data_IF_985649181038
#
_entry.id   IF_985649181038
#
_cell.length_a   1.000
_cell.length_b   1.000
_cell.length_c   1.000
_cell.angle_alpha   90.00
_cell.angle_beta   90.00
_cell.angle_gamma   90.00
#
_symmetry.space_group_name_H-M   'P 1'
#
loop_
_entity.id
_entity.type
_entity.pdbx_description
1 polymer ?
#
# COMPACT_ATOMS: atom_id res chain seq x y z
N UNK A 1 -0.45 -22.45 2.78
CA UNK A 1 -0.40 -21.17 1.97
C UNK A 1 1.06 -21.22 0.81
N UNK A 2 0.71 -20.72 -0.13
CA UNK A 2 1.71 -20.87 -1.20
C UNK A 2 2.26 -19.58 -1.59
N UNK A 3 2.97 -19.06 -1.51
CA UNK A 3 3.66 -17.75 -2.27
C UNK A 3 3.32 -17.57 -3.83
N UNK A 4 2.89 -16.32 -3.68
CA UNK A 4 2.20 -16.16 -5.17
C UNK A 4 3.34 -15.01 -5.99
N UNK A 5 4.21 -14.36 -5.53
CA UNK A 5 4.96 -13.39 -5.95
C UNK A 5 4.38 -11.86 -6.18
N UNK A 6 3.00 -12.06 -6.65
CA UNK A 6 2.42 -10.90 -6.78
C UNK A 6 2.05 -9.90 -5.56
N UNK A 7 1.45 -8.29 -5.99
CA UNK A 7 1.42 -7.69 -4.51
C UNK A 7 0.57 -6.66 -5.57
N UNK A 8 0.48 -5.56 -4.71
CA UNK A 8 -0.74 -4.54 -5.23
C UNK A 8 -0.56 -3.21 -4.66
N UNK A 9 -1.27 -2.18 -4.87
CA UNK A 9 -1.78 -1.02 -4.66
C UNK A 9 -2.96 -0.40 -4.61
N UNK A 10 -3.67 -0.38 -3.86
CA UNK A 10 -5.02 0.34 -3.68
C UNK A 10 -4.87 1.69 -4.30
N UNK A 11 -5.61 2.50 -5.54
CA UNK A 11 -5.70 3.75 -6.13
C UNK A 11 -6.81 4.09 -5.89
N UNK A 12 -7.37 5.61 -6.36
CA UNK A 12 -8.69 5.92 -6.79
C UNK A 12 -9.81 4.92 -7.49
N UNK A 13 -10.71 4.80 -7.10
CA UNK A 13 -11.61 3.53 -7.51
C UNK A 13 -11.19 2.39 -8.33
N UNK A 14 -9.51 2.17 -7.90
CA UNK A 14 -9.02 1.20 -8.49
C UNK A 14 -7.86 0.65 -7.44
N UNK A 15 -7.46 -0.32 -8.36
CA UNK A 15 -5.95 -1.05 -7.91
C UNK A 15 -5.20 -1.08 -8.90
N UNK A 16 -4.00 -0.83 -8.39
CA UNK A 16 -2.67 -1.42 -9.37
C UNK A 16 -2.14 -2.93 -8.44
N UNK A 17 -1.96 -3.97 -9.70
CA UNK A 17 -1.37 -5.27 -9.52
C UNK A 17 0.06 -5.61 -10.05
N UNK A 18 0.80 -6.42 -9.68
CA UNK A 18 2.38 -6.05 -10.20
C UNK A 18 2.65 -7.52 -9.99
N UNK A 19 3.85 -8.02 -11.05
CA UNK A 19 3.82 -9.51 -11.22
C UNK A 19 5.16 -9.47 -11.47
N UNK A 20 6.12 -9.12 -11.33
CA UNK A 20 7.50 -9.06 -11.53
C UNK A 20 8.02 -8.13 -12.48
N UNK A 21 8.22 -7.56 -13.82
CA UNK A 21 8.33 -6.46 -14.55
C UNK A 21 6.84 -6.23 -14.75
N UNK A 22 5.98 -6.73 -14.78
CA UNK A 22 4.15 -6.53 -15.60
C UNK A 22 3.77 -5.66 -14.30
N UNK A 23 3.24 -4.73 -14.70
CA UNK A 23 1.87 -4.03 -13.73
C UNK A 23 0.64 -3.45 -14.46
N UNK A 24 -0.46 -3.43 -13.57
CA UNK A 24 -1.40 -3.39 -14.52
C UNK A 24 -2.49 -2.35 -13.85
N UNK A 25 -2.84 -1.26 -13.89
CA UNK A 25 -4.25 -0.50 -12.84
C UNK A 25 -5.25 -0.99 -13.47
N UNK A 26 -6.25 -1.29 -12.65
CA UNK A 26 -7.73 -1.53 -13.13
C UNK A 26 -8.87 -0.67 -12.13
N UNK A 27 -9.33 0.07 -12.97
CA UNK A 27 -10.06 1.46 -12.49
C UNK A 27 -11.52 1.45 -12.70
N UNK A 28 -12.61 1.38 -11.82
CA UNK A 28 -14.07 1.47 -12.34
C UNK A 28 -14.31 3.08 -12.70
N UNK A 29 -14.53 3.51 -13.79
CA UNK A 29 -15.08 4.53 -14.06
C UNK A 29 -16.80 4.76 -13.54
N UNK A 30 -17.09 6.28 -13.81
CA UNK A 30 -18.34 6.53 -13.13
C UNK A 30 -19.32 6.17 -13.72
N UNK A 31 -19.41 6.16 -14.94
CA UNK A 31 -20.12 4.93 -16.20
C UNK A 31 -20.50 3.41 -15.92
N UNK A 32 -19.72 2.73 -14.88
CA UNK A 32 -19.58 1.54 -14.34
C UNK A 32 -18.49 0.57 -15.37
N UNK A 33 -17.83 0.80 -16.33
CA UNK A 33 -17.35 0.19 -16.99
C UNK A 33 -15.60 0.30 -16.25
N UNK A 34 -14.98 -0.84 -16.17
CA UNK A 34 -13.49 -1.43 -15.86
C UNK A 34 -12.26 -1.37 -16.86
N UNK A 35 -11.82 -0.40 -16.69
CA UNK A 35 -10.74 0.12 -17.73
C UNK A 35 -9.49 -0.66 -16.98
N UNK A 36 -8.28 -1.45 -17.83
CA UNK A 36 -7.50 -1.94 -17.55
C UNK A 36 -6.27 -1.48 -18.37
N UNK A 37 -5.22 -0.93 -17.50
CA UNK A 37 -3.84 -0.39 -18.43
C UNK A 37 -3.02 -1.15 -18.24
N UNK A 38 -2.41 -2.08 -18.98
CA UNK A 38 -1.16 -2.82 -18.65
C UNK A 38 -0.20 -2.24 -18.78
N UNK A 39 1.04 -2.29 -18.22
CA UNK A 39 2.37 -1.60 -18.56
C UNK A 39 3.56 -2.34 -18.17
N UNK A 40 4.95 -2.11 -17.99
CA UNK A 40 6.23 -2.87 -17.27
C UNK A 40 6.81 -1.84 -16.86
N UNK A 41 7.44 -2.01 -15.53
CA UNK A 41 8.39 -1.93 -14.96
C UNK A 41 9.31 -2.85 -14.49
N UNK A 42 10.75 -2.16 -15.17
CA UNK A 42 11.95 -2.87 -14.73
C UNK A 42 12.38 -1.93 -13.69
N UNK A 43 12.73 -2.85 -12.59
CA UNK A 43 12.88 -2.22 -10.76
C UNK A 43 14.64 -1.88 -10.87
N UNK A 44 14.96 -1.02 -10.19
CA UNK A 44 15.95 -0.60 -9.91
C UNK A 44 17.02 -1.16 -9.02
N UNK A 45 16.29 -1.91 -8.15
CA UNK A 45 17.04 -3.40 -8.17
C UNK A 45 17.80 -4.54 -9.36
N UNK A 46 16.57 -4.55 -10.33
CA UNK A 46 17.10 -5.45 -11.19
C UNK A 46 18.37 -4.55 -12.42
N UNK A 47 18.06 -3.04 -12.11
CA UNK A 47 18.58 -2.36 -13.26
C UNK A 47 19.96 -2.25 -12.91
N UNK A 48 20.61 -2.36 -11.57
CA UNK A 48 21.67 -2.58 -10.90
C UNK A 48 21.80 -3.54 -9.69
N UNK A 49 22.84 -4.47 -9.80
CA UNK A 49 22.73 -5.32 -8.85
C UNK A 49 23.40 -4.85 -7.31
N UNK A 50 24.02 -3.68 -7.45
CA UNK A 50 24.11 -3.11 -6.09
C UNK A 50 23.03 -2.58 -5.56
N UNK A 51 21.82 -2.16 -5.94
CA UNK A 51 20.67 -1.90 -5.49
C UNK A 51 20.09 -3.17 -4.99
N UNK A 52 20.35 -4.62 -5.22
CA UNK A 52 19.54 -5.14 -4.78
C UNK A 52 20.35 -5.83 -3.42
N UNK A 53 21.51 -5.58 -2.88
CA UNK A 53 22.08 -6.55 -1.86
C UNK A 53 21.41 -6.17 -0.23
N UNK A 54 21.19 -6.67 0.48
CA UNK A 54 20.40 -6.56 1.69
C UNK A 54 20.63 -4.90 2.19
N UNK A 55 19.49 -4.93 2.67
CA UNK A 55 19.49 -3.75 3.57
C UNK A 55 19.51 -2.13 2.61
N UNK A 56 19.67 -2.65 1.28
CA UNK A 56 19.89 -1.44 0.79
C UNK A 56 18.66 -1.80 -0.39
N UNK A 57 18.33 -2.97 -0.99
CA UNK A 57 17.39 -2.87 -1.99
C UNK A 57 16.01 -3.00 -0.81
N UNK A 58 15.80 -2.14 0.20
CA UNK A 58 14.44 -2.08 0.92
C UNK A 58 13.70 -0.66 0.50
N UNK A 59 15.57 0.46 0.51
CA UNK A 59 15.18 2.01 -0.01
C UNK A 59 14.64 2.06 -1.43
N UNK A 60 15.63 0.93 -2.59
CA UNK A 60 14.91 1.10 -3.70
C UNK A 60 13.73 0.68 -4.23
N UNK A 61 13.41 -0.42 -3.63
CA UNK A 61 12.18 -1.05 -3.72
C UNK A 61 11.04 -0.05 -3.03
N UNK A 62 11.27 0.61 -2.43
CA UNK A 62 10.40 1.64 -1.75
C UNK A 62 10.52 2.86 -2.88
N UNK A 63 11.13 3.25 -3.30
CA UNK A 63 11.28 4.19 -4.01
C UNK A 63 10.91 3.79 -5.71
N UNK A 64 10.70 2.24 -5.85
CA UNK A 64 10.20 1.70 -6.98
C UNK A 64 8.29 1.80 -6.82
N UNK A 65 8.33 1.26 -5.56
CA UNK A 65 6.42 1.24 -5.65
C UNK A 65 6.18 2.54 -5.36
N UNK A 66 6.85 3.87 -5.14
CA UNK A 66 6.31 5.13 -4.63
C UNK A 66 6.11 6.00 -6.12
N UNK A 67 7.38 5.47 -6.93
CA UNK A 67 6.73 6.04 -8.43
C UNK A 67 5.55 4.99 -9.40
N UNK A 68 5.74 4.29 -9.00
CA UNK A 68 4.43 3.37 -9.76
C UNK A 68 3.24 3.17 -9.22
N UNK A 69 3.23 3.61 -7.75
CA UNK A 69 1.72 3.92 -6.82
C UNK A 69 1.38 5.42 -7.47
N UNK A 70 2.28 6.38 -7.73
CA UNK A 70 2.07 8.04 -7.85
C UNK A 70 1.52 7.87 -9.49
N UNK A 71 2.32 6.87 -10.11
CA UNK A 71 1.73 6.79 -11.36
C UNK A 71 0.35 6.05 -11.84
N UNK A 72 0.11 5.51 -11.22
CA UNK A 72 -1.61 5.01 -11.09
C UNK A 72 -2.03 5.51 -10.52
N UNK A 73 -1.80 6.17 -9.18
CA UNK A 73 -3.01 7.03 -8.68
C UNK A 73 -3.23 8.37 -9.93
N UNK A 74 -2.32 8.73 -10.13
CA UNK A 74 -2.39 10.18 -11.21
C UNK A 74 -3.22 9.65 -12.33
N UNK A 75 -3.10 8.44 -13.12
CA UNK A 75 -3.63 7.77 -14.51
C UNK A 75 -5.04 7.39 -13.79
N UNK A 76 -5.41 6.75 -12.24
CA UNK A 76 -6.76 6.38 -11.80
C UNK A 76 -7.46 7.99 -11.52
N UNK A 77 -6.72 9.35 -10.50
CA UNK A 77 -7.13 10.48 -10.86
C UNK A 77 -7.89 10.86 -12.08
N UNK A 78 -7.26 10.97 -13.37
CA UNK A 78 -7.64 11.54 -14.34
C UNK A 78 -8.65 10.92 -14.76
N UNK A 79 -9.41 9.95 -14.65
CA UNK A 79 -10.82 9.81 -15.14
C UNK A 79 -11.98 10.26 -14.13
N UNK A 80 -11.74 11.07 -12.92
CA UNK A 80 -12.96 11.75 -11.86
C UNK A 80 -12.79 13.21 -12.00
N UNK A 81 -11.65 13.60 -12.86
CA UNK A 81 -11.24 15.21 -13.00
C UNK A 81 -12.62 15.81 -13.42
N UNK A 82 -13.65 15.06 -15.03
CA UNK A 82 -13.94 15.42 -15.98
C UNK A 82 -15.38 15.73 -15.32
N UNK A 83 -15.57 14.67 -14.05
CA UNK A 83 -16.98 14.86 -13.46
C UNK A 83 -17.17 16.27 -12.41
N UNK A 84 -16.20 16.85 -12.57
CA UNK A 84 -16.03 18.26 -11.48
C UNK A 84 -16.05 19.46 -12.61
N UNK A 85 -16.13 19.03 -13.96
CA UNK A 85 -16.13 20.58 -14.82
C UNK A 85 -17.81 20.62 -14.64
N UNK A 86 -18.52 20.43 -14.14
CA UNK A 86 -20.12 20.42 -13.94
C UNK A 86 -20.73 21.12 -12.98
N UNK A 87 -19.16 21.06 -11.56
CA UNK A 87 -19.76 22.54 -10.85
C UNK A 87 -18.64 23.85 -11.24
N UNK A 88 -19.98 24.75 -11.29
CA UNK A 88 -18.88 26.31 -11.36
C UNK A 88 -17.74 26.17 -10.11
N UNK A 89 -16.87 27.00 -11.22
CA UNK A 89 -15.83 27.10 -9.98
C UNK A 89 -15.82 28.12 -9.28
N UNK A 90 -15.48 28.08 -7.72
CA UNK A 90 -15.70 28.78 -6.46
C UNK A 90 -15.28 30.28 -6.99
N UNK A 91 -16.03 31.06 -6.04
CA UNK A 91 -15.59 32.49 -6.45
C UNK A 91 -13.92 32.73 -6.33
N UNK A 92 -13.34 31.83 -5.02
CA UNK A 92 -11.81 31.53 -5.14
C UNK A 92 -10.94 31.19 -6.11
N UNK A 93 -11.69 29.76 -6.83
CA UNK A 93 -11.11 29.56 -8.15
C UNK A 93 -11.21 30.28 -9.80
N UNK A 94 -12.28 30.86 -9.55
CA UNK A 94 -12.30 31.85 -10.59
C UNK A 94 -11.32 33.31 -10.80
N UNK A 95 -11.13 33.61 -9.19
CA UNK A 95 -10.40 34.31 -8.84
C UNK A 95 -8.51 34.53 -8.82
N UNK A 96 -8.39 32.68 -8.56
CA UNK A 96 -7.05 32.34 -8.89
C UNK A 96 -6.93 32.24 -10.71
N UNK A 97 -7.48 31.61 -11.14
CA UNK A 97 -8.06 31.21 -12.89
C UNK A 97 -7.19 33.19 -13.63
N UNK A 98 -8.30 33.96 -13.06
CA UNK A 98 -8.35 35.67 -13.44
C UNK A 98 -6.62 36.16 -13.08
N UNK A 99 -6.12 35.70 -11.98
CA UNK A 99 -4.90 36.14 -11.81
C UNK A 99 -3.70 35.32 -12.30
N UNK A 100 -3.90 34.08 -12.18
CA UNK A 100 -2.50 33.22 -12.74
C UNK A 100 -2.76 32.35 -14.17
N UNK A 101 -4.29 32.46 -14.58
CA UNK A 101 -4.57 31.79 -16.18
C UNK A 101 -4.27 30.46 -16.00
N UNK A 102 -4.12 29.81 -17.44
CA UNK A 102 -3.67 28.31 -17.38
C UNK A 102 -2.87 27.35 -16.53
N UNK A 103 -2.49 28.35 -16.04
CA UNK A 103 -1.21 27.69 -14.44
C UNK A 103 -1.84 27.48 -13.21
N UNK A 104 -2.44 27.86 -12.87
CA UNK A 104 -3.30 27.61 -11.69
C UNK A 104 -3.13 26.79 -11.23
N UNK A 105 -3.68 25.22 -12.16
CA UNK A 105 -3.61 23.83 -12.06
C UNK A 105 -2.10 23.69 -11.42
N UNK A 106 -1.40 23.64 -12.19
CA UNK A 106 -0.07 23.47 -11.71
C UNK A 106 0.29 24.26 -10.22
N UNK A 107 0.13 25.61 -9.85
CA UNK A 107 0.43 25.94 -9.09
C UNK A 107 0.03 25.95 -7.71
N UNK A 108 -1.73 25.88 -7.53
CA UNK A 108 -2.73 24.95 -6.85
C UNK A 108 -1.75 23.47 -6.47
N UNK A 109 -1.58 22.75 -7.39
CA UNK A 109 -1.10 21.14 -6.80
C UNK A 109 0.24 21.21 -6.61
N UNK A 110 0.96 22.03 -6.93
CA UNK A 110 2.41 22.43 -5.98
C UNK A 110 2.59 22.70 -4.62
N UNK A 111 1.46 24.27 -4.58
CA UNK A 111 1.01 24.35 -3.12
C UNK A 111 0.96 23.61 -2.23
N UNK A 112 -0.47 22.75 -2.59
CA UNK A 112 -1.20 21.36 -1.91
C UNK A 112 -0.22 20.75 -1.56
N UNK A 113 1.06 20.43 -2.67
CA UNK A 113 2.28 19.38 -2.40
C UNK A 113 2.64 19.69 -1.47
N UNK A 114 3.78 20.82 -1.09
CA UNK A 114 4.25 21.44 0.06
C UNK A 114 3.89 21.60 0.74
N UNK A 115 2.59 22.00 1.01
CA UNK A 115 1.80 22.01 2.50
C UNK A 115 1.17 20.84 2.75
N UNK A 116 1.04 20.08 2.48
CA UNK A 116 0.89 18.06 2.52
C UNK A 116 2.38 17.80 3.24
N UNK A 117 3.25 18.09 2.39
CA UNK A 117 5.07 17.73 2.92
C UNK A 117 5.18 18.33 4.38
N UNK A 118 4.86 19.68 4.45
CA UNK A 118 5.11 20.78 5.91
C UNK A 118 4.18 20.09 7.04
N UNK A 119 2.88 19.43 6.46
CA UNK A 119 1.84 18.89 7.49
C UNK A 119 2.67 17.66 8.22
N UNK A 120 2.67 17.28 7.21
CA UNK A 120 3.64 15.26 7.27
C UNK A 120 4.94 16.09 8.58
N UNK A 121 5.44 16.61 8.12
CA UNK A 121 6.92 16.83 9.19
C UNK A 121 6.08 17.61 10.34
N UNK A 122 4.94 18.30 10.86
CA UNK A 122 4.70 18.98 11.75
C UNK A 122 3.93 18.06 12.74
N UNK A 123 3.23 16.45 11.74
CA UNK A 123 2.56 16.04 12.72
C UNK A 123 3.17 14.83 13.26
N UNK A 124 3.93 14.22 12.55
CA UNK A 124 4.96 13.00 13.03
C UNK A 124 6.24 13.36 13.35
N UNK A 125 6.91 14.59 13.09
CA UNK A 125 8.44 15.02 13.74
C UNK A 125 8.15 15.74 14.54
N UNK A 126 7.72 16.75 14.55
CA UNK A 126 7.65 17.85 15.57
C UNK A 126 6.80 18.18 16.71
N UNK A 127 5.04 17.81 16.41
CA UNK A 127 4.11 16.95 17.24
C UNK A 127 4.50 16.40 18.27
N UNK A 128 5.35 14.96 18.32
CA UNK A 128 5.75 14.09 19.24
C UNK A 128 6.75 14.83 20.06
N UNK A 129 7.69 15.54 19.48
CA UNK A 129 8.27 16.03 20.08
C UNK A 129 8.10 16.94 21.27
N UNK A 130 7.14 17.95 20.65
CA UNK A 130 6.54 18.46 21.97
C UNK A 130 5.66 18.39 23.13
N UNK A 131 4.85 17.47 22.62
CA UNK A 131 4.26 16.26 23.45
C UNK A 131 4.88 15.98 24.83
N UNK A 132 6.22 14.77 24.07
CA UNK A 132 7.15 15.11 24.84
C UNK A 132 7.65 15.14 25.83
N UNK A 133 8.22 16.80 25.48
CA UNK A 133 8.92 17.86 26.15
C UNK A 133 7.75 18.27 27.37
N UNK A 134 6.52 18.31 27.33
CA UNK A 134 5.60 18.66 28.37
C UNK A 134 6.18 17.33 29.47
N UNK A 135 6.27 15.66 29.07
CA UNK A 135 6.82 15.19 30.00
C UNK A 135 8.33 15.29 30.54
N UNK A 136 9.18 15.37 29.81
CA UNK A 136 10.60 15.91 30.29
C UNK A 136 10.73 16.68 31.65
N UNK A 137 9.61 17.31 32.06
CA UNK A 137 9.41 18.33 33.58
C UNK A 137 9.60 17.11 34.64
N UNK A 138 9.08 15.58 34.61
CA UNK A 138 8.09 15.04 35.48
C UNK A 138 9.39 13.68 35.49
N UNK A 139 10.07 13.33 34.42
CA UNK A 139 10.63 11.81 33.95
C UNK A 139 12.31 12.66 33.43
N UNK A 140 12.62 11.81 34.47
CA UNK A 140 14.70 12.35 34.88
C UNK A 140 15.26 10.96 33.75
N UNK A 141 14.64 9.48 33.72
CA UNK A 141 15.12 8.73 33.19
C UNK A 141 14.92 8.88 31.71
N UNK A 142 15.95 9.15 30.85
CA UNK A 142 16.17 9.11 29.75
C UNK A 142 15.44 8.11 28.71
N UNK A 143 15.57 6.81 29.20
CA UNK A 143 14.77 5.54 28.81
C UNK A 143 13.54 5.27 28.62
N UNK A 144 12.90 5.94 29.86
CA UNK A 144 11.54 6.08 30.04
C UNK A 144 10.99 6.67 29.09
N UNK A 145 12.18 8.32 29.21
CA UNK A 145 11.21 9.28 27.74
C UNK A 145 11.66 8.75 26.50
N UNK A 146 12.77 7.92 26.16
CA UNK A 146 12.64 7.30 24.95
C UNK A 146 11.27 6.19 24.25
N UNK A 147 10.58 5.57 25.51
CA UNK A 147 9.48 4.51 25.05
C UNK A 147 8.57 5.23 25.19
N UNK A 148 8.05 6.45 26.37
CA UNK A 148 7.25 7.49 26.25
C UNK A 148 7.18 8.41 24.60
N UNK A 149 8.67 8.76 23.93
CA UNK A 149 7.99 9.29 22.91
C UNK A 149 7.95 8.27 21.55
N UNK A 150 8.23 6.84 21.66
CA UNK A 150 7.64 6.00 21.31
C UNK A 150 5.99 5.95 20.89
N UNK A 151 5.48 5.82 22.06
CA UNK A 151 4.18 5.21 22.64
C UNK A 151 3.34 6.49 21.76
N UNK A 152 3.70 7.83 21.92
CA UNK A 152 3.53 8.74 22.00
C UNK A 152 3.39 9.03 20.03
N UNK A 153 4.30 8.73 19.13
CA UNK A 153 4.61 8.22 17.98
C UNK A 153 3.33 7.45 17.16
N UNK A 154 3.27 6.53 18.16
CA UNK A 154 2.89 5.42 17.37
C UNK A 154 0.70 5.69 18.01
N UNK A 155 1.07 6.45 19.03
CA UNK A 155 -0.36 7.07 18.93
C UNK A 155 -1.18 8.00 18.43
N UNK A 156 -0.15 9.12 17.93
CA UNK A 156 -0.27 10.32 17.13
C UNK A 156 -0.54 9.20 15.56
N UNK A 157 -0.07 8.49 15.46
CA UNK A 157 -0.24 7.81 13.58
C UNK A 157 -1.53 6.80 14.06
N UNK A 158 -1.53 6.00 14.50
CA UNK A 158 -3.02 5.58 15.06
C UNK A 158 -4.65 6.92 14.79
N UNK A 159 -3.79 7.47 16.38
CA UNK A 159 -5.18 8.68 16.03
C UNK A 159 -5.07 9.25 14.19
N UNK A 160 -4.12 9.55 13.50
CA UNK A 160 -4.31 10.21 12.42
C UNK A 160 -4.82 9.13 11.39
N UNK A 161 -4.52 8.13 11.27
CA UNK A 161 -5.43 6.91 10.23
C UNK A 161 -6.65 6.97 10.73
N UNK A 162 -7.16 7.02 11.96
CA UNK A 162 -8.74 6.47 12.42
C UNK A 162 -9.56 7.87 12.09
N UNK A 163 -8.75 9.14 12.28
CA UNK A 163 -9.57 10.59 11.51
C UNK A 163 -9.59 10.60 10.40
N UNK A 164 -8.69 10.30 9.53
CA UNK A 164 -8.84 10.37 7.82
C UNK A 164 -9.38 9.08 7.63
N UNK A 165 -10.23 7.78 7.98
CA UNK A 165 -10.62 6.65 7.34
C UNK A 165 -11.76 7.50 7.86
N UNK A 166 -12.79 8.57 8.14
CA UNK A 166 -13.85 8.46 8.58
C UNK A 166 -14.24 9.40 6.87
N UNK A 167 -13.02 10.00 6.22
CA UNK A 167 -13.81 10.26 5.32
C UNK A 167 -13.65 9.59 3.75
N UNK A 168 -15.03 9.37 3.26
CA UNK A 168 -15.90 8.74 2.19
C UNK A 168 -14.89 7.69 1.02
N UNK A 169 -13.67 9.14 1.06
CA UNK A 169 -12.61 8.26 0.04
C UNK A 169 -12.15 7.91 0.25
N UNK A 170 -11.25 8.04 1.26
CA UNK A 170 -10.18 6.93 1.92
C UNK A 170 -10.65 5.91 2.55
N UNK A 171 -12.14 5.84 2.60
CA UNK A 171 -13.07 4.79 3.18
C UNK A 171 -12.80 3.94 2.27
N UNK A 172 -13.42 4.07 1.01
CA UNK A 172 -13.51 3.75 -0.50
C UNK A 172 -12.17 3.15 -0.71
N UNK A 173 -10.44 3.87 -0.95
CA UNK A 173 -9.62 3.29 -0.95
C UNK A 173 -9.10 2.06 -0.31
N UNK A 174 -9.62 2.19 1.49
CA UNK A 174 -9.23 0.87 2.30
C UNK A 174 -10.39 0.30 1.81
N UNK A 175 -11.34 -0.25 1.00
CA UNK A 175 -12.26 -1.27 0.39
C UNK A 175 -11.72 -1.80 -0.91
N UNK A 176 -10.97 -1.16 -1.62
CA UNK A 176 -9.98 -1.27 -2.84
C UNK A 176 -8.64 -2.23 -2.27
N UNK A 177 -7.88 -1.86 -1.18
CA UNK A 177 -7.03 -2.16 -0.57
C UNK A 177 -7.65 -3.89 0.52
N UNK A 178 -8.67 -3.83 0.35
CA UNK A 178 -9.32 -4.71 1.08
C UNK A 178 -9.58 -5.90 -0.19
N UNK A 179 -10.25 -5.65 -1.09
CA UNK A 179 -10.16 -6.44 -2.22
C UNK A 179 -9.08 -6.93 -2.76
N UNK A 180 -7.73 -6.26 -2.91
CA UNK A 180 -6.26 -6.51 -3.31
C UNK A 180 -5.73 -7.97 -2.41
N UNK A 181 -5.85 -7.57 -0.94
CA UNK A 181 -5.51 -8.51 -0.21
C UNK A 181 -6.26 -9.83 -0.35
N UNK A 182 -7.50 -10.16 0.02
CA UNK A 182 -8.25 -10.49 -0.44
C UNK A 182 -8.26 -11.81 -1.98
N UNK A 183 -7.91 -11.00 -3.23
CA UNK A 183 -7.50 -12.10 -4.05
C UNK A 183 -6.14 -12.41 -4.19
N UNK A 184 -5.14 -11.79 -3.37
CA UNK A 184 -3.79 -12.28 -3.28
C UNK A 184 -3.62 -13.86 -2.32
N UNK A 185 -4.69 -13.91 -0.92
CA UNK A 185 -5.30 -14.54 -0.08
C UNK A 185 -5.59 -15.67 -0.58
N UNK A 186 -6.97 -15.49 -1.44
CA UNK A 186 -7.65 -16.74 -2.63
C UNK A 186 -6.61 -17.18 -3.45
N UNK A 187 -6.08 -16.93 -4.27
CA UNK A 187 -4.74 -17.47 -4.60
C UNK A 187 -3.84 -18.49 -3.54
N UNK A 188 -3.49 -17.88 -2.95
CA UNK A 188 -2.26 -18.45 -2.05
C UNK A 188 -3.02 -19.48 -1.40
N UNK A 189 -4.28 -19.85 -1.02
CA UNK A 189 -4.94 -20.42 -0.27
C UNK A 189 -5.35 -21.44 -1.57
N UNK A 190 -4.87 -21.56 -2.78
CA UNK A 190 -5.52 -22.85 -3.59
C UNK A 190 -6.91 -22.74 -3.90
N UNK A 191 -7.41 -21.01 -3.90
CA UNK A 191 -8.72 -20.89 -4.10
C UNK A 191 -8.95 -20.08 -5.93
N UNK A 192 -9.73 -20.92 -6.26
CA UNK A 192 -10.33 -20.19 -7.99
C UNK A 192 -10.53 -18.51 -7.85
N UNK A 193 -10.09 -17.64 -8.49
CA UNK A 193 -10.35 -16.54 -8.41
C UNK A 193 -11.34 -15.89 -9.01
N UNK A 194 -12.51 -16.19 -8.25
CA UNK A 194 -13.79 -15.54 -8.28
C UNK A 194 -14.26 -14.57 -7.43
N UNK A 195 -15.65 -14.11 -7.70
CA UNK A 195 -16.14 -13.14 -6.49
C UNK A 195 -16.53 -13.94 -5.19
N UNK A 196 -16.61 -15.01 -5.38
CA UNK A 196 -17.36 -15.99 -4.14
C UNK A 196 -15.92 -15.66 -3.21
N UNK A 197 -15.27 -16.92 -3.65
CA UNK A 197 -14.18 -16.85 -3.10
C UNK A 197 -13.10 -16.12 -2.48
N UNK A 198 -13.21 -14.54 -3.21
CA UNK A 198 -12.29 -13.47 -2.68
C UNK A 198 -13.14 -13.28 -1.74
N UNK A 199 -14.58 -13.14 -1.94
CA UNK A 199 -15.68 -12.48 -0.32
C UNK A 199 -15.21 -13.06 1.10
N UNK A 200 -14.96 -14.82 0.90
CA UNK A 200 -14.95 -15.53 1.74
C UNK A 200 -13.06 -15.33 2.03
N UNK A 201 -12.47 -14.72 1.57
CA UNK A 201 -10.96 -14.75 1.42
C UNK A 201 -10.45 -13.75 2.69
N UNK A 202 -9.27 -13.73 3.82
CA UNK A 202 -8.77 -12.60 4.35
C UNK A 202 -8.53 -11.68 4.09
N UNK A 203 -9.14 -10.33 4.35
CA UNK A 203 -8.75 -9.04 4.07
C UNK A 203 -7.28 -9.10 5.04
N UNK A 204 -6.39 -9.11 5.45
CA UNK A 204 -5.25 -9.31 6.09
C UNK A 204 -4.53 -10.03 5.23
N UNK A 205 -3.11 -9.88 5.24
CA UNK A 205 -1.75 -10.12 4.69
C UNK A 205 -0.33 -9.84 5.26
N UNK A 206 0.08 -10.46 5.38
CA UNK A 206 1.30 -10.51 6.06
C UNK A 206 2.96 -9.68 5.05
N UNK A 207 2.35 -9.59 3.72
CA UNK A 207 2.88 -8.44 3.31
C UNK A 207 2.74 -6.73 2.81
N UNK A 208 1.92 -6.62 3.51
CA UNK A 208 1.02 -5.38 3.20
C UNK A 208 2.06 -4.57 3.63
N UNK A 209 2.10 -2.77 2.75
CA UNK A 209 2.68 -1.90 3.16
C UNK A 209 2.39 -1.02 4.60
N UNK A 210 1.11 -1.36 5.33
CA UNK A 210 0.82 -0.66 6.54
C UNK A 210 1.31 -1.52 7.14
N UNK A 211 1.89 -2.45 7.62
CA UNK A 211 2.39 -3.37 8.06
C UNK A 211 4.17 -2.62 7.73
N UNK A 212 4.55 -2.52 7.05
CA UNK A 212 6.13 -1.95 6.68
C UNK A 212 6.06 -0.81 7.66
N UNK A 213 5.47 0.53 7.86
CA UNK A 213 4.82 1.46 8.13
C UNK A 213 4.91 0.94 9.52
N UNK A 214 4.49 0.08 10.46
CA UNK A 214 4.46 0.01 11.60
C UNK A 214 5.87 -0.60 12.26
N UNK A 215 6.29 -1.42 11.33
CA UNK A 215 7.78 -2.24 10.84
C UNK A 215 8.63 -0.51 11.71
N UNK A 216 8.55 -0.34 10.19
CA UNK A 216 9.67 1.14 9.95
C UNK A 216 9.21 1.95 11.36
N UNK A 217 8.71 2.23 12.07
CA UNK A 217 8.04 3.14 13.07
C UNK A 217 8.82 1.99 15.08
N UNK A 218 8.68 1.30 14.57
CA UNK A 218 8.91 -0.09 16.06
C UNK A 218 10.52 -0.13 16.08
N UNK A 219 10.86 -0.32 14.69
CA UNK A 219 12.92 0.30 14.13
C UNK A 219 13.38 1.07 14.43
N UNK A 220 12.45 2.25 14.17
CA UNK A 220 12.77 3.61 14.46
C UNK A 220 13.45 3.66 16.15
N UNK A 221 12.26 3.59 16.66
CA UNK A 221 12.51 3.41 18.26
C UNK A 221 13.35 2.87 18.79
N UNK A 222 13.71 1.64 18.47
CA UNK A 222 14.96 1.30 18.63
C UNK A 222 16.22 1.34 18.54
N UNK A 223 16.05 1.84 17.41
CA UNK A 223 17.38 3.07 16.95
C UNK A 223 18.00 4.07 17.53
N UNK A 224 16.57 4.48 17.32
CA UNK A 224 16.89 6.35 18.89
C UNK A 224 17.01 5.39 20.27
N UNK A 225 16.40 4.42 20.83
CA UNK A 225 16.97 3.99 21.86
C UNK A 225 18.61 4.12 22.05
N UNK A 226 19.10 3.51 21.11
CA UNK A 226 20.78 3.01 21.15
C UNK A 226 21.45 4.30 20.39
N UNK A 227 21.16 5.28 19.87
CA UNK A 227 21.83 6.16 18.98
C UNK A 227 21.35 7.36 19.60
N UNK A 228 21.92 7.85 20.68
CA UNK A 228 21.62 9.38 21.38
C UNK A 228 22.31 10.43 21.69
N UNK A 229 21.65 11.52 20.48
CA UNK A 229 22.20 12.44 20.26
C UNK A 229 21.71 13.69 21.49
N UNK A 230 22.46 14.58 22.51
CA UNK A 230 22.20 15.69 23.43
C UNK A 230 21.59 16.82 22.56
N UNK A 231 22.24 17.04 21.71
CA UNK A 231 22.08 18.44 20.72
C UNK A 231 20.93 18.31 20.15
N UNK A 232 19.96 19.34 20.22
CA UNK A 232 18.78 19.13 19.27
C UNK A 232 18.83 19.13 17.68
N UNK A 233 19.77 19.95 17.49
CA UNK A 233 19.98 20.01 15.44
C UNK A 233 20.43 18.98 15.58
N UNK A 234 22.00 18.14 16.23
CA UNK A 234 22.25 16.89 15.32
C UNK A 234 21.69 15.84 15.69
N UNK A 235 20.93 15.77 16.92
CA UNK A 235 19.37 14.74 16.75
C UNK A 235 18.31 15.14 15.41
N UNK A 236 17.99 16.17 15.25
CA UNK A 236 17.32 16.13 14.23
C UNK A 236 17.86 15.43 12.65
N UNK A 237 19.28 15.78 12.84
CA UNK A 237 20.07 15.56 11.55
C UNK A 237 19.85 13.73 11.72
N UNK A 238 20.48 13.62 12.64
CA UNK A 238 20.54 12.00 12.97
C UNK A 238 19.53 11.66 12.53
N UNK A 239 18.60 11.69 12.80
CA UNK A 239 17.15 11.03 12.81
C UNK A 239 16.98 10.96 10.84
N UNK A 240 17.24 11.93 10.11
CA UNK A 240 17.02 12.18 8.85
C UNK A 240 18.26 11.42 7.88
N UNK A 241 19.22 11.30 8.58
CA UNK A 241 20.44 10.66 8.04
C UNK A 241 20.01 9.27 8.42
N UNK A 242 19.25 8.16 9.82
CA UNK A 242 19.06 7.29 9.81
C UNK A 242 17.49 6.75 9.37
N UNK A 243 17.12 7.69 8.53
CA UNK A 243 16.33 7.12 7.42
C UNK A 243 16.07 6.00 6.61
N UNK A 244 17.51 5.98 5.70
CA UNK A 244 17.48 5.50 4.75
C UNK A 244 18.33 3.69 5.80
N UNK A 245 18.53 3.91 6.51
CA UNK A 245 19.04 2.41 7.70
C UNK A 245 17.93 2.07 7.93
N UNK A 246 17.08 2.73 8.36
CA UNK A 246 15.87 2.57 8.94
C UNK A 246 14.58 1.32 8.09
N UNK A 247 14.83 2.37 6.92
CA UNK A 247 14.06 1.83 5.80
C UNK A 247 14.04 -0.01 5.38
N UNK A 248 15.92 0.42 5.14
CA UNK A 248 16.39 -0.84 4.81
C UNK A 248 15.94 -2.09 5.36
N UNK A 249 16.36 -1.71 7.28
CA UNK A 249 16.66 -3.17 7.75
C UNK A 249 14.77 -3.30 8.40
N UNK A 250 13.84 -2.73 7.60
CA UNK A 250 12.66 -2.64 8.52
C UNK A 250 11.84 -3.65 6.76
N UNK A 251 12.25 -3.23 5.49
CA UNK A 251 12.04 -4.45 5.05
C UNK A 251 12.57 -5.57 5.02
N UNK A 252 13.90 -5.68 4.94
CA UNK A 252 14.41 -7.08 5.25
C UNK A 252 13.40 -7.95 6.73
N UNK A 253 13.17 -6.93 7.44
CA UNK A 253 12.24 -7.67 8.60
C UNK A 253 10.82 -8.11 7.93
N UNK A 254 10.19 -7.19 6.79
CA UNK A 254 8.91 -7.46 6.59
C UNK A 254 9.18 -8.71 5.27
N UNK A 255 10.23 -8.76 4.89
CA UNK A 255 10.39 -9.86 3.69
C UNK A 255 10.60 -11.13 4.31
N UNK A 256 11.48 -11.46 5.40
CA UNK A 256 11.50 -12.38 6.21
C UNK A 256 9.97 -12.67 6.38
N UNK A 257 9.48 -12.01 7.32
CA UNK A 257 7.80 -12.10 7.61
C UNK A 257 6.94 -12.77 6.62
N UNK A 258 7.24 -12.25 5.30
CA UNK A 258 6.46 -12.59 4.23
C UNK A 258 6.59 -14.12 3.72
N UNK A 259 8.04 -14.64 3.58
CA UNK A 259 8.04 -15.48 3.35
C UNK A 259 8.66 -16.55 4.15
N UNK A 260 8.61 -16.63 5.58
CA UNK A 260 8.51 -17.65 6.88
C UNK A 260 7.35 -17.95 7.29
N UNK A 261 6.64 -18.96 7.65
CA UNK A 261 5.88 -19.53 8.43
C UNK A 261 6.79 -19.66 9.73
N UNK A 262 7.45 -19.24 10.39
CA UNK A 262 8.27 -19.62 11.16
C UNK A 262 7.00 -19.07 12.70
N UNK A 263 6.65 -19.23 13.68
CA UNK A 263 5.85 -19.19 14.48
C UNK A 263 6.56 -17.65 15.20
N UNK A 264 7.89 -17.66 15.09
CA UNK A 264 8.63 -15.88 15.61
C UNK A 264 8.13 -14.87 14.53
N UNK A 265 8.43 -15.29 13.50
CA UNK A 265 8.01 -14.37 12.17
C UNK A 265 6.29 -14.25 12.04
N UNK A 266 5.66 -15.50 12.30
CA UNK A 266 3.99 -15.14 13.21
C UNK A 266 3.88 -13.68 14.18
N UNK A 267 4.69 -14.08 15.10
CA UNK A 267 4.72 -13.11 16.07
C UNK A 267 4.86 -11.63 16.00
N UNK A 268 6.24 -11.56 15.25
CA UNK A 268 6.24 -10.26 14.85
C UNK A 268 5.56 -9.78 13.50
N UNK A 269 5.00 -10.42 12.59
CA UNK A 269 3.74 -9.79 11.71
C UNK A 269 2.50 -9.28 12.47
N UNK A 270 1.96 -10.11 13.51
CA UNK A 270 0.95 -9.65 14.15
C UNK A 270 0.39 -8.14 14.62
N UNK A 271 1.31 -7.38 15.42
CA UNK A 271 1.21 -5.90 15.15
C UNK A 271 1.17 -4.78 13.93
N UNK A 272 1.38 -5.78 13.22
CA UNK A 272 1.17 -4.69 11.76
C UNK A 272 0.08 -5.42 10.64
N UNK A 273 -0.33 -6.94 11.22
CA UNK A 273 -1.59 -7.23 11.05
C UNK A 273 -2.68 -6.72 11.35
N UNK A 274 -2.68 -6.12 13.25
CA UNK A 274 -3.69 -5.29 13.82
C UNK A 274 -3.76 -4.25 13.36
N UNK A 275 -2.97 -3.26 12.41
CA UNK A 275 -3.19 -2.11 11.72
C UNK A 275 -3.73 -2.05 10.78
N UNK A 276 -3.65 -3.45 10.02
CA UNK A 276 -4.27 -3.43 8.80
C UNK A 276 -5.95 -3.35 8.98
N UNK A 277 -6.28 -3.66 10.30
CA UNK A 277 -8.14 -3.52 10.76
C UNK A 277 -8.51 -2.06 10.45
N UNK A 278 -7.78 -1.19 10.63
CA UNK A 278 -7.47 0.71 10.58
C UNK A 278 -7.24 0.47 8.63
N UNK A 279 -6.72 0.23 8.19
CA UNK A 279 -6.17 0.61 6.67
C UNK A 279 -6.57 -0.40 5.37
N UNK A 280 -7.66 -1.54 6.21
CA UNK A 280 -8.54 -2.26 5.41
C UNK A 280 -9.99 -2.41 5.60
N UNK A 281 -10.84 -2.29 4.40
CA UNK A 281 -12.46 -2.40 5.03
C UNK A 281 -12.78 -3.60 4.08
N UNK A 282 -14.09 -4.29 4.35
CA UNK A 282 -14.76 -5.39 3.40
C UNK A 282 -14.80 -4.33 2.13
N UNK A 283 -14.51 -5.28 0.84
CA UNK A 283 -14.89 -4.75 -0.03
C UNK A 283 -16.38 -5.10 -1.06
N UNK A 284 -17.34 -4.56 -1.50
CA UNK A 284 -18.40 -4.58 -2.28
C UNK A 284 -18.08 -5.80 -3.71
N UNK A 285 -18.57 -6.37 -4.07
CA UNK A 285 -18.55 -7.12 -5.28
C UNK A 285 -17.88 -6.29 -6.45
N UNK A 286 -18.37 -5.49 -6.46
CA UNK A 286 -17.96 -4.63 -7.94
C UNK A 286 -16.49 -4.24 -7.64
N UNK A 287 -15.92 -4.16 -6.00
CA UNK A 287 -14.58 -3.55 -5.98
C UNK A 287 -13.89 -5.43 -6.15
N UNK A 288 -14.64 -5.88 -5.86
CA UNK A 288 -13.48 -7.17 -6.26
C UNK A 288 -13.67 -7.78 -7.61
N UNK A 289 -14.32 -7.36 -8.33
CA UNK A 289 -14.35 -7.50 -10.07
C UNK A 289 -13.53 -6.62 -10.54
N UNK A 290 -13.40 -5.48 -10.15
CA UNK A 290 -11.85 -4.52 -10.67
C UNK A 290 -10.64 -5.39 -10.18
N UNK A 291 -10.08 -5.69 -8.67
CA UNK A 291 -9.20 -6.43 -8.37
C UNK A 291 -8.95 -8.08 -8.95
N UNK A 292 -9.67 -8.39 -9.78
CA UNK A 292 -9.77 -9.82 -10.36
C UNK A 292 -9.56 -9.47 -11.63
N UNK A 293 -9.92 -8.34 -12.22
CA UNK A 293 -9.38 -7.86 -13.78
C UNK A 293 -7.90 -7.24 -13.63
N UNK A 294 -7.67 -6.46 -12.54
CA UNK A 294 -5.77 -6.24 -12.43
C UNK A 294 -5.21 -7.35 -12.05
N UNK A 295 -5.77 -8.52 -11.90
CA UNK A 295 -4.86 -9.71 -11.02
C UNK A 295 -4.67 -10.73 -12.18
N UNK A 296 -5.78 -10.43 -13.11
CA UNK A 296 -5.74 -11.44 -14.75
C UNK A 296 -4.84 -10.83 -15.73
N UNK A 297 -4.61 -9.60 -15.38
CA UNK A 297 -3.93 -8.91 -16.46
C UNK A 297 -2.39 -8.82 -16.43
N UNK A 298 -1.72 -9.09 -15.15
CA UNK A 298 -0.66 -9.45 -14.97
C UNK A 298 -0.04 -10.82 -14.66
N UNK A 299 -1.05 -11.88 -14.10
CA UNK A 299 -0.74 -13.01 -13.38
C UNK A 299 -1.74 -14.04 -13.99
N UNK A 300 -1.09 -15.15 -14.59
CA UNK A 300 -1.60 -16.45 -15.00
C UNK A 300 -1.98 -17.48 -13.46
N UNK A 301 -3.22 -17.08 -12.89
CA UNK A 301 -4.03 -17.40 -11.84
C UNK A 301 -3.87 -19.40 -12.00
N UNK A 302 -4.16 -19.58 -13.20
CA UNK A 302 -4.78 -21.17 -13.60
C UNK A 302 -3.95 -21.73 -13.28
N UNK A 303 -2.35 -21.42 -13.91
CA UNK A 303 -1.33 -22.24 -14.25
C UNK A 303 -0.59 -22.12 -13.03
N UNK A 304 -0.65 -20.81 -11.78
CA UNK A 304 -0.12 -20.59 -10.60
C UNK A 304 -0.80 -21.50 -9.78
N UNK A 305 -2.07 -22.01 -9.60
CA UNK A 305 -3.10 -22.86 -9.10
C UNK A 305 -2.68 -24.75 -9.37
N UNK A 306 -2.59 -24.91 -11.03
CA UNK A 306 -1.68 -26.39 -11.42
C UNK A 306 -0.61 -26.45 -10.61
N UNK A 307 0.24 -25.33 -10.75
CA UNK A 307 2.19 -25.88 -10.03
C UNK A 307 1.96 -25.66 -9.16
N UNK A 308 0.90 -25.08 -8.06
CA UNK A 308 1.43 -24.80 -6.54
C UNK A 308 0.42 -25.93 -5.41
N UNK A 309 -0.82 -26.42 -6.52
CA UNK A 309 -1.57 -27.17 -5.49
C UNK A 309 -2.40 -28.00 -6.60
N UNK A 310 -1.30 -29.09 -6.92
CA UNK A 310 -1.56 -30.31 -8.16
C UNK A 310 -2.88 -31.42 -7.23
N UNK A 311 -3.18 -31.43 -5.84
CA UNK A 311 -3.54 -32.36 -5.31
C UNK A 311 -5.03 -31.84 -5.75
N UNK A 312 -5.41 -30.84 -6.32
CA UNK A 312 -6.53 -30.10 -6.56
C UNK A 312 -7.08 -29.97 -7.71
N UNK A 313 -5.93 -29.64 -8.31
CA UNK A 313 -5.65 -28.49 -10.31
C UNK A 313 -4.99 -29.68 -10.58
N UNK A 314 -4.96 -30.95 -11.22
CA UNK A 314 -3.91 -31.55 -12.00
C UNK A 314 -3.96 -30.58 -13.19
N UNK A 315 -2.66 -30.86 -14.14
CA UNK A 315 -2.41 -30.49 -15.05
C UNK A 315 -3.06 -30.25 -16.03
N UNK A 316 -3.07 -29.29 -16.68
CA UNK A 316 -4.45 -28.87 -17.21
C UNK A 316 -5.93 -28.95 -17.04
N UNK A 317 -6.27 -28.70 -15.86
CA UNK A 317 -7.56 -28.95 -15.22
C UNK A 317 -8.67 -27.97 -15.80
N UNK A 318 -7.64 -26.91 -15.86
CA UNK A 318 -8.87 -25.28 -16.21
C UNK A 318 -8.84 -25.24 -17.88
N UNK A 319 -7.95 -25.87 -18.99
CA UNK A 319 -8.42 -26.31 -20.08
C UNK A 319 -9.23 -27.21 -20.57
N UNK A 320 -9.39 -28.41 -19.89
CA UNK A 320 -10.37 -29.39 -19.52
C UNK A 320 -11.52 -28.93 -19.32
N UNK A 321 -11.87 -28.08 -18.13
CA UNK A 321 -13.50 -27.49 -17.55
C UNK A 321 -13.66 -26.31 -18.60
N UNK A 322 -12.82 -25.64 -19.28
CA UNK A 322 -12.83 -24.28 -19.95
C UNK A 322 -13.90 -25.50 -21.50
N UNK A 323 -13.40 -26.15 -22.37
CA UNK A 323 -13.86 -27.04 -23.05
C UNK A 323 -15.28 -28.14 -23.13
N UNK A 324 -14.90 -28.03 -21.56
CA UNK A 324 -16.44 -29.06 -21.47
C UNK A 324 -17.95 -28.13 -21.26
N UNK A 325 -17.68 -26.87 -20.96
CA UNK A 325 -18.60 -26.07 -20.74
C UNK A 325 -18.78 -24.93 -22.26
N UNK A 326 -17.72 -24.98 -23.39
CA UNK A 326 -18.05 -24.86 -24.62
C UNK A 326 -18.98 -26.02 -25.25
N UNK A 327 -18.64 -27.21 -24.83
CA UNK A 327 -19.03 -28.66 -25.01
C UNK A 327 -20.77 -28.62 -24.96
N UNK A 328 -20.94 -27.98 -23.71
CA UNK A 328 -22.29 -27.86 -23.63
C UNK A 328 -23.30 -26.97 -24.37
N UNK A 329 -22.53 -25.74 -24.31
CA UNK A 329 -23.03 -24.66 -25.15
C UNK A 329 -23.22 -25.18 -26.69
N UNK A 330 -22.58 -25.66 -27.89
CA UNK A 330 -23.30 -26.53 -28.71
C UNK A 330 -23.90 -27.37 -28.73
N UNK A 331 -24.18 -28.37 -27.72
CA UNK A 331 -25.53 -28.88 -28.08
C UNK A 331 -26.99 -28.60 -27.63
N UNK A 332 -26.83 -27.06 -27.26
CA UNK A 332 -28.04 -26.68 -26.39
C UNK A 332 -28.53 -25.53 -28.27
N UNK A 333 -27.73 -25.63 -29.31
CA UNK A 333 -27.94 -24.48 -30.31
C UNK A 333 -28.45 -25.35 -31.55
#
# INVERSE_FOLDING_TARGET
>A
MKYSGIGGQAVLEGIMMKNKDNYATAVRKPDGEIVVKKDTYVSMTEKVKFFSLPFVRGIFNFADSMILGMRSLTWSASFFEDDEEDEEPGKFEKFLIDTFGEKVDNIVMSAVMVFSVLMAIAIFMVLPLLIAGIFRKFIHSETVMAILEGCIRIGIFITYIKVISRMNDIKRTFMYHGSEHKCINCLEHGLVLNVENVRKSSKEHKRCGTSFLLIVMVISILFFMVIRVDTIWLRIVSRIVLIPVIAGVSYEVLRLAGTSNSKIMDIVSRPGMWMQGLTTKEPDDSMIEVAIAAVEAVFDWKKYLEENFPEQYPDGYFEKEGRSGENAQEITA
#
